data_IF_385902912041
#
_entry.id   IF_385902912041
#
_cell.length_a   1.000
_cell.length_b   1.000
_cell.length_c   1.000
_cell.angle_alpha   90.00
_cell.angle_beta   90.00
_cell.angle_gamma   90.00
#
_symmetry.space_group_name_H-M   'P 1'
#
loop_
_entity.id
_entity.type
_entity.pdbx_description
1 polymer ?
#
# COMPACT_ATOMS: atom_id res chain seq x y z
N UNK A 1 -1.66 22.65 -15.21
CA UNK A 1 -0.56 23.37 -16.04
C UNK A 1 -0.07 22.68 -17.20
N UNK A 2 0.44 23.61 -17.82
CA UNK A 2 1.42 22.85 -19.16
C UNK A 2 2.58 22.16 -19.02
N UNK A 3 2.78 22.39 -17.50
CA UNK A 3 4.86 21.99 -17.47
C UNK A 3 4.25 20.55 -16.76
N UNK A 4 3.14 20.17 -16.34
CA UNK A 4 3.05 18.39 -15.99
C UNK A 4 2.42 17.86 -16.66
N UNK A 5 2.18 17.88 -18.44
CA UNK A 5 1.83 17.58 -19.35
C UNK A 5 3.01 17.32 -20.35
N UNK A 6 4.29 17.88 -20.22
CA UNK A 6 4.85 18.01 -20.98
C UNK A 6 5.85 17.11 -20.77
N UNK A 7 6.90 16.43 -21.01
CA UNK A 7 7.83 15.39 -20.40
C UNK A 7 9.17 16.24 -20.13
N UNK A 8 9.72 16.76 -19.47
CA UNK A 8 10.89 17.86 -18.94
C UNK A 8 12.10 16.96 -19.05
N UNK A 9 11.93 15.92 -18.85
CA UNK A 9 12.85 15.22 -18.87
C UNK A 9 12.61 13.26 -19.09
N UNK A 10 13.16 13.34 -20.50
CA UNK A 10 12.96 11.73 -21.33
C UNK A 10 13.50 10.75 -20.21
N UNK A 11 12.81 10.33 -20.11
CA UNK A 11 13.88 8.42 -19.30
C UNK A 11 13.95 7.43 -20.79
N UNK A 12 14.83 7.14 -20.93
CA UNK A 12 15.41 6.26 -22.19
C UNK A 12 15.32 4.83 -21.48
N UNK A 13 14.38 4.02 -22.27
CA UNK A 13 14.34 2.68 -22.20
C UNK A 13 15.96 2.23 -22.50
N UNK A 14 16.93 1.98 -21.77
CA UNK A 14 18.19 1.50 -22.19
C UNK A 14 18.16 0.49 -21.21
N UNK A 15 18.20 -0.96 -21.92
CA UNK A 15 18.58 -1.96 -21.49
C UNK A 15 17.85 -3.39 -22.00
N UNK A 16 18.49 -4.39 -22.36
CA UNK A 16 17.74 -5.32 -22.98
C UNK A 16 16.73 -5.84 -22.10
N UNK A 17 15.46 -5.65 -22.93
CA UNK A 17 14.10 -6.12 -21.76
C UNK A 17 14.07 -7.95 -22.07
N UNK A 18 14.55 -8.31 -20.81
CA UNK A 18 13.99 -10.06 -20.63
C UNK A 18 12.45 -10.04 -21.22
N UNK A 19 11.66 -11.19 -21.27
CA UNK A 19 10.60 -11.15 -22.22
C UNK A 19 9.21 -10.65 -21.49
N UNK A 20 9.82 -10.63 -20.08
CA UNK A 20 8.29 -10.35 -18.88
C UNK A 20 8.47 -9.03 -18.21
N UNK A 21 9.83 -8.50 -18.27
CA UNK A 21 10.00 -7.45 -16.69
C UNK A 21 9.32 -5.85 -17.20
N UNK A 22 8.76 -5.43 -16.54
CA UNK A 22 8.34 -4.14 -16.49
C UNK A 22 9.67 -3.81 -15.93
N UNK A 23 10.19 -2.81 -16.98
CA UNK A 23 11.33 -1.85 -16.59
C UNK A 23 11.20 -0.19 -16.68
N UNK A 24 11.80 0.65 -15.78
CA UNK A 24 12.10 2.08 -15.88
C UNK A 24 11.02 2.55 -15.19
N UNK A 25 10.29 3.83 -16.07
CA UNK A 25 8.82 4.41 -15.68
C UNK A 25 7.05 3.94 -15.40
N UNK A 26 7.54 2.37 -16.05
CA UNK A 26 6.40 1.70 -16.09
C UNK A 26 6.64 1.01 -14.74
N UNK A 27 7.86 0.22 -14.38
CA UNK A 27 7.78 -0.29 -12.87
C UNK A 27 7.48 0.89 -12.00
N UNK A 28 7.77 2.05 -11.86
CA UNK A 28 7.52 2.70 -10.90
C UNK A 28 6.19 2.74 -10.56
N UNK A 29 5.23 3.05 -11.80
CA UNK A 29 4.17 3.11 -11.39
C UNK A 29 3.45 1.66 -10.92
N UNK A 30 4.06 0.62 -11.67
CA UNK A 30 3.12 -0.91 -11.27
C UNK A 30 3.23 -0.27 -9.81
N UNK A 31 4.79 -0.45 -9.30
CA UNK A 31 4.94 -0.25 -7.21
C UNK A 31 3.86 0.78 -7.14
N UNK A 32 3.57 1.72 -7.61
CA UNK A 32 2.70 3.18 -7.14
C UNK A 32 0.96 2.48 -7.21
N UNK A 33 1.25 1.66 -8.08
CA UNK A 33 -0.44 1.08 -8.40
C UNK A 33 -0.62 -0.10 -7.55
N UNK A 34 0.43 -0.30 -7.20
CA UNK A 34 0.66 -1.96 -6.14
C UNK A 34 -0.15 -3.08 -7.53
N UNK A 35 0.44 -2.88 -8.58
CA UNK A 35 -0.39 -3.56 -9.42
C UNK A 35 0.49 -5.42 -8.99
N UNK A 36 -0.60 -6.18 -9.32
CA UNK A 36 0.47 -7.60 -9.39
C UNK A 36 1.33 -7.75 -10.42
N UNK A 37 2.62 -8.12 -10.61
CA UNK A 37 3.71 -8.16 -11.17
C UNK A 37 3.49 -9.35 -12.30
N UNK A 38 3.55 -8.92 -13.94
CA UNK A 38 3.46 -9.69 -14.61
C UNK A 38 4.40 -11.46 -14.64
N UNK A 39 5.23 -11.47 -14.35
CA UNK A 39 6.32 -12.32 -13.52
C UNK A 39 6.72 -12.20 -12.19
N UNK A 40 5.62 -13.31 -11.76
CA UNK A 40 5.25 -13.26 -10.16
C UNK A 40 6.64 -14.13 -9.39
N UNK A 41 7.05 -13.45 -8.26
CA UNK A 41 7.85 -14.20 -7.30
C UNK A 41 6.66 -15.40 -6.58
N UNK A 42 7.62 -16.37 -6.09
CA UNK A 42 6.32 -16.78 -5.24
C UNK A 42 7.45 -16.90 -3.90
N UNK A 43 6.54 -16.48 -2.59
CA UNK A 43 7.27 -16.33 -1.24
C UNK A 43 7.33 -17.74 -0.45
N UNK A 44 8.14 -18.20 0.28
CA UNK A 44 7.66 -18.86 1.52
C UNK A 44 6.59 -18.19 2.39
N UNK A 45 5.86 -18.15 2.38
CA UNK A 45 5.07 -17.80 3.83
C UNK A 45 5.49 -18.46 5.11
N UNK A 46 6.13 -19.73 5.22
CA UNK A 46 6.73 -19.87 6.63
C UNK A 46 7.96 -20.68 6.22
N UNK A 47 8.78 -20.76 6.93
CA UNK A 47 10.21 -21.12 7.07
C UNK A 47 10.10 -22.62 7.26
N UNK A 48 10.93 -23.40 6.61
CA UNK A 48 11.07 -24.73 6.50
C UNK A 48 12.17 -25.54 5.58
N UNK A 49 12.42 -26.69 5.61
CA UNK A 49 12.54 -27.62 4.18
C UNK A 49 11.96 -27.45 3.26
N UNK A 50 12.88 -27.29 2.10
CA UNK A 50 12.40 -27.40 0.92
C UNK A 50 12.39 -28.74 0.12
N UNK A 51 11.02 -29.42 -0.27
CA UNK A 51 11.59 -31.00 -1.13
C UNK A 51 10.46 -30.59 -2.24
N UNK A 52 10.83 -31.24 -3.41
CA UNK A 52 10.14 -31.09 -4.93
C UNK A 52 9.23 -32.53 -5.09
N UNK A 53 7.97 -32.25 -5.18
CA UNK A 53 7.40 -33.00 -5.39
C UNK A 53 7.02 -33.06 -7.31
N UNK A 54 7.48 -34.03 -7.72
CA UNK A 54 7.52 -34.09 -9.17
C UNK A 54 5.71 -34.93 -9.98
N UNK A 55 5.27 -34.09 -10.17
CA UNK A 55 3.90 -34.26 -10.83
C UNK A 55 4.28 -34.38 -12.29
N UNK A 56 3.59 -35.54 -12.99
CA UNK A 56 3.81 -35.02 -15.10
C UNK A 56 3.63 -34.30 -15.52
N UNK A 57 2.88 -33.27 -15.05
CA UNK A 57 2.46 -31.68 -15.62
C UNK A 57 3.31 -30.42 -14.80
N UNK A 58 3.75 -30.41 -13.59
CA UNK A 58 3.76 -29.25 -12.96
C UNK A 58 5.26 -29.84 -11.66
N UNK A 59 5.66 -28.83 -11.68
CA UNK A 59 6.62 -29.33 -10.22
C UNK A 59 5.89 -28.73 -8.98
N UNK A 60 5.86 -29.07 -8.03
CA UNK A 60 5.24 -28.70 -6.46
C UNK A 60 6.44 -28.94 -6.00
N UNK A 61 6.64 -27.69 -5.29
CA UNK A 61 7.79 -26.85 -3.99
C UNK A 61 6.81 -27.09 -2.84
N UNK A 62 7.53 -28.36 -1.91
CA UNK A 62 6.66 -27.90 -0.66
C UNK A 62 7.48 -27.81 0.05
N UNK A 63 7.43 -26.71 1.22
CA UNK A 63 8.36 -26.17 2.26
C UNK A 63 7.22 -27.10 3.52
N UNK A 64 7.92 -27.51 4.20
CA UNK A 64 7.81 -28.46 5.38
C UNK A 64 8.43 -27.76 7.28
N UNK A 65 7.72 -27.44 7.73
CA UNK A 65 8.22 -26.80 8.67
C UNK A 65 8.73 -28.16 9.72
N UNK A 66 9.25 -27.38 10.70
CA UNK A 66 10.00 -28.09 11.86
C UNK A 66 8.73 -28.77 12.80
N UNK A 67 7.53 -28.06 13.21
CA UNK A 67 6.19 -28.69 13.41
C UNK A 67 5.69 -29.69 12.56
N UNK A 68 5.84 -30.15 11.14
CA UNK A 68 5.73 -30.98 10.28
C UNK A 68 4.33 -30.37 9.47
N UNK A 69 4.04 -28.80 9.62
CA UNK A 69 3.08 -28.19 8.58
C UNK A 69 3.76 -28.56 7.30
N UNK A 70 3.05 -28.65 6.12
CA UNK A 70 3.47 -28.89 5.17
C UNK A 70 2.89 -27.96 3.60
N UNK A 71 3.44 -26.75 3.07
CA UNK A 71 2.39 -26.16 2.16
C UNK A 71 2.99 -26.74 0.81
N UNK A 72 2.11 -26.85 -0.36
CA UNK A 72 2.70 -26.96 -1.93
C UNK A 72 2.44 -25.38 -2.22
N UNK A 73 3.56 -25.65 -3.00
CA UNK A 73 3.25 -24.05 -3.72
C UNK A 73 4.03 -24.83 -5.58
N UNK A 74 2.43 -24.80 -6.51
CA UNK A 74 2.24 -25.08 -7.56
C UNK A 74 3.06 -23.97 -8.87
N UNK A 75 4.45 -24.82 -9.01
CA UNK A 75 5.47 -23.89 -10.06
C UNK A 75 5.48 -24.84 -11.00
N UNK A 76 5.22 -23.75 -12.02
CA UNK A 76 5.38 -23.99 -13.70
C UNK A 76 6.59 -24.17 -14.02
N UNK A 77 6.66 -25.32 -15.62
CA UNK A 77 8.28 -26.12 -15.77
C UNK A 77 8.88 -24.76 -16.56
N UNK A 78 8.33 -22.95 -16.64
CA UNK A 78 8.78 -22.73 -17.64
C UNK A 78 9.72 -21.52 -16.57
N UNK A 79 8.78 -21.26 -15.59
CA UNK A 79 9.32 -20.58 -14.04
C UNK A 79 10.82 -21.08 -13.44
N UNK A 80 11.49 -20.12 -13.26
CA UNK A 80 12.94 -20.11 -12.42
C UNK A 80 13.15 -20.74 -11.22
N UNK A 81 13.64 -21.70 -10.75
CA UNK A 81 13.12 -21.89 -9.16
C UNK A 81 14.51 -21.58 -8.91
N UNK A 82 14.42 -20.48 -7.71
CA UNK A 82 15.90 -20.28 -6.59
C UNK A 82 16.59 -21.20 -5.61
N UNK A 83 15.45 -21.75 -4.85
CA UNK A 83 16.07 -22.67 -4.03
C UNK A 83 16.44 -24.29 -4.42
N UNK A 84 17.01 -25.10 -3.77
CA UNK A 84 17.54 -26.59 -3.81
C UNK A 84 16.63 -27.18 -2.63
N UNK A 85 16.76 -28.80 -3.46
CA UNK A 85 16.30 -29.68 -3.02
C UNK A 85 17.03 -29.84 -1.12
N UNK A 86 15.90 -30.30 -0.12
CA UNK A 86 16.73 -29.97 0.83
C UNK A 86 17.24 -28.77 1.72
N UNK A 87 17.38 -27.46 0.45
CA UNK A 87 17.24 -26.37 1.58
C UNK A 87 16.69 -25.79 2.32
N UNK A 88 16.72 -24.90 3.37
CA UNK A 88 16.35 -24.47 4.50
C UNK A 88 15.63 -22.84 4.03
N UNK A 89 14.67 -22.48 4.14
CA UNK A 89 14.11 -21.21 3.50
C UNK A 89 13.47 -20.56 5.20
N UNK A 90 14.30 -19.60 5.06
CA UNK A 90 13.09 -18.63 5.78
C UNK A 90 11.78 -17.82 5.68
N UNK A 91 11.30 -17.59 6.06
CA UNK A 91 9.74 -16.68 5.80
C UNK A 91 9.97 -15.47 5.01
N UNK A 92 9.09 -15.56 3.78
CA UNK A 92 9.26 -14.36 3.08
C UNK A 92 10.32 -14.36 1.90
N UNK A 93 11.00 -15.46 1.88
CA UNK A 93 11.99 -15.62 1.27
C UNK A 93 11.78 -15.99 -0.09
N UNK A 94 12.03 -15.92 -1.54
CA UNK A 94 11.53 -16.19 -2.39
C UNK A 94 12.13 -17.57 -3.31
N UNK A 95 11.06 -18.04 -3.01
CA UNK A 95 11.24 -19.74 -4.01
C UNK A 95 11.77 -19.64 -5.41
N UNK A 96 11.48 -19.32 -6.01
CA UNK A 96 11.01 -18.62 -7.73
C UNK A 96 11.56 -16.90 -8.39
N UNK A 97 12.25 -17.28 -9.33
CA UNK A 97 12.79 -16.22 -9.96
C UNK A 97 11.23 -14.54 -10.39
N UNK A 98 11.60 -13.51 -10.01
CA UNK A 98 10.16 -12.93 -10.43
C UNK A 98 10.41 -11.31 -9.64
N UNK A 99 9.51 -10.75 -9.49
CA UNK A 99 9.40 -9.29 -9.20
C UNK A 99 8.15 -9.71 -7.73
N UNK A 100 8.33 -9.43 -6.42
CA UNK A 100 7.62 -9.89 -5.18
C UNK A 100 6.67 -9.03 -5.62
N UNK A 101 5.25 -9.76 -5.32
CA UNK A 101 4.06 -8.63 -5.32
C UNK A 101 4.12 -8.08 -3.79
N UNK A 102 3.43 -6.95 -3.74
CA UNK A 102 3.51 -6.03 -2.42
C UNK A 102 2.15 -6.42 -1.67
N UNK A 103 1.62 -7.09 -2.30
CA UNK A 103 0.42 -7.52 -1.04
C UNK A 103 0.77 -8.78 -0.61
N UNK A 104 1.30 -9.50 -1.05
CA UNK A 104 2.40 -10.96 -0.47
C UNK A 104 3.22 -10.21 0.84
N UNK A 105 4.14 -9.27 0.50
CA UNK A 105 4.95 -8.93 1.24
C UNK A 105 4.16 -8.08 2.38
N UNK A 106 3.16 -7.65 2.49
CA UNK A 106 2.62 -6.84 3.46
C UNK A 106 1.36 -8.07 4.27
N UNK A 107 1.42 -9.41 3.66
CA UNK A 107 0.78 -10.22 4.31
C UNK A 107 1.46 -11.57 5.13
N UNK A 108 2.57 -11.60 4.58
CA UNK A 108 3.71 -12.42 4.91
C UNK A 108 4.75 -11.69 5.97
N UNK A 109 5.26 -10.54 5.98
CA UNK A 109 6.26 -10.15 6.26
C UNK A 109 6.16 -9.02 7.36
N UNK A 110 4.62 -8.48 6.73
CA UNK A 110 4.31 -6.93 7.25
C UNK A 110 4.18 -5.78 6.70
N UNK A 111 3.98 -5.02 7.33
CA UNK A 111 4.01 -3.65 6.94
C UNK A 111 5.62 -3.08 6.62
N UNK A 112 6.38 -2.93 7.95
CA UNK A 112 7.80 -2.67 7.59
C UNK A 112 8.83 -3.10 6.56
N UNK A 113 8.55 -4.39 5.95
CA UNK A 113 9.18 -5.29 5.17
C UNK A 113 8.62 -4.74 3.68
N UNK A 114 7.37 -3.96 3.77
CA UNK A 114 6.88 -3.66 2.25
C UNK A 114 7.51 -2.01 2.03
N UNK A 115 7.67 -1.21 3.08
CA UNK A 115 7.89 -0.04 3.36
C UNK A 115 9.23 -0.11 2.67
N UNK A 116 10.13 -0.73 3.14
CA UNK A 116 11.95 -0.60 3.17
C UNK A 116 12.00 -1.80 1.41
N UNK A 117 11.12 -2.57 0.87
CA UNK A 117 10.82 -2.98 -0.52
C UNK A 117 10.55 -1.99 -1.40
N UNK A 118 9.28 -1.04 -1.36
CA UNK A 118 8.93 -0.20 -2.11
C UNK A 118 9.92 1.03 -2.46
N UNK A 119 10.88 1.29 -1.20
CA UNK A 119 11.58 2.17 -1.21
C UNK A 119 13.12 1.67 -1.89
N UNK A 120 13.33 0.81 -2.10
CA UNK A 120 14.71 0.05 -2.55
C UNK A 120 14.03 0.22 -4.03
N UNK A 121 13.16 -0.66 -4.53
CA UNK A 121 12.52 -0.69 -5.78
C UNK A 121 12.28 0.48 -6.75
N UNK A 122 12.11 1.44 -6.06
CA UNK A 122 11.94 2.72 -7.14
C UNK A 122 13.05 3.39 -6.69
N UNK A 123 13.92 3.18 -5.66
CA UNK A 123 15.42 3.95 -5.62
C UNK A 123 16.49 3.33 -6.91
N UNK A 124 16.32 1.93 -6.96
CA UNK A 124 16.47 1.32 -7.81
C UNK A 124 16.75 2.00 -9.47
N UNK A 125 14.78 2.26 -9.82
CA UNK A 125 14.93 2.25 -11.38
C UNK A 125 15.44 3.98 -11.08
N UNK A 126 15.02 4.55 -10.84
CA UNK A 126 15.56 6.14 -10.43
C UNK A 126 17.16 6.10 -10.55
N UNK A 127 18.51 5.18 -9.72
CA UNK A 127 19.56 5.61 -9.47
C UNK A 127 20.32 4.87 -10.95
N UNK A 128 19.65 3.96 -11.71
CA UNK A 128 19.83 3.61 -13.20
C UNK A 128 19.37 4.82 -14.08
N UNK A 129 18.17 5.78 -13.98
CA UNK A 129 18.41 6.49 -14.66
C UNK A 129 19.09 7.73 -14.30
N UNK A 130 20.30 7.82 -13.20
CA UNK A 130 20.62 8.46 -12.98
C UNK A 130 20.30 10.01 -12.28
N UNK A 131 19.30 9.91 -11.43
CA UNK A 131 18.23 9.97 -11.01
C UNK A 131 18.42 10.05 -8.98
N UNK A 132 18.75 11.53 -8.91
CA UNK A 132 18.94 11.01 -7.03
C UNK A 132 17.74 12.04 -6.46
N UNK A 133 17.12 11.01 -5.77
CA UNK A 133 15.28 11.32 -5.25
C UNK A 133 15.89 10.60 -4.04
N UNK A 134 15.40 11.95 -2.62
CA UNK A 134 15.77 11.99 -1.26
C UNK A 134 14.38 11.01 -0.58
N UNK A 135 14.84 10.16 0.05
CA UNK A 135 13.92 8.71 0.42
C UNK A 135 12.64 9.34 0.51
N UNK A 136 12.72 10.37 1.92
CA UNK A 136 11.55 10.76 2.07
C UNK A 136 10.39 11.51 1.17
N UNK A 137 10.83 11.42 -0.02
CA UNK A 137 9.33 12.15 -1.10
C UNK A 137 8.69 10.29 -1.50
N UNK A 138 9.60 9.42 -1.38
CA UNK A 138 9.01 7.54 -1.36
C UNK A 138 8.49 7.66 -0.44
N UNK A 139 9.30 7.21 0.32
CA UNK A 139 8.28 7.15 2.20
C UNK A 139 7.27 8.04 2.38
N UNK A 140 6.99 8.92 1.54
CA UNK A 140 5.63 10.02 2.06
C UNK A 140 4.65 9.52 1.28
N UNK A 141 4.75 8.94 0.00
CA UNK A 141 3.88 7.88 -0.97
C UNK A 141 3.43 6.83 -0.26
N UNK A 142 4.44 6.02 0.07
CA UNK A 142 4.04 4.97 0.85
C UNK A 142 3.55 4.57 1.67
N UNK A 143 3.66 5.67 3.04
CA UNK A 143 2.86 5.95 3.73
C UNK A 143 1.39 5.79 3.54
N UNK A 144 1.14 6.57 2.73
CA UNK A 144 -0.65 7.05 2.25
C UNK A 144 -0.67 5.76 1.36
N UNK A 145 -0.14 5.04 0.91
CA UNK A 145 -0.45 3.67 0.40
C UNK A 145 -0.81 2.71 1.60
N UNK A 146 -0.01 2.31 2.49
CA UNK A 146 -0.15 1.77 3.58
C UNK A 146 -1.30 2.48 4.93
N UNK A 147 -2.08 3.14 4.72
CA UNK A 147 -2.72 3.74 6.11
C UNK A 147 -3.90 2.63 6.12
N UNK A 148 -4.17 2.14 5.11
CA UNK A 148 -5.80 1.52 5.75
C UNK A 148 -5.55 -0.02 5.62
N UNK A 149 -6.43 -0.30 7.12
CA UNK A 149 -6.58 -1.66 7.78
C UNK A 149 -8.08 -2.17 7.08
N UNK A 150 -8.36 -4.05 6.76
CA UNK A 150 -9.08 -4.48 6.36
C UNK A 150 -9.71 -5.01 8.14
N UNK A 151 -10.94 -4.86 8.86
CA UNK A 151 -11.61 -5.43 9.91
C UNK A 151 -12.00 -6.74 9.59
N UNK A 152 -11.05 -8.05 10.37
CA UNK A 152 -11.48 -9.31 9.87
C UNK A 152 -12.11 -9.32 11.26
N UNK A 153 -12.54 -9.34 12.96
CA UNK A 153 -13.86 -8.95 13.62
C UNK A 153 -14.21 -7.71 14.20
N UNK A 154 -15.10 -7.19 14.47
CA UNK A 154 -15.63 -5.98 14.84
C UNK A 154 -14.86 -6.18 16.30
N UNK A 155 -15.37 -7.40 16.81
CA UNK A 155 -15.38 -7.42 18.79
C UNK A 155 -16.61 -6.57 18.99
N UNK A 156 -16.56 -5.44 19.82
CA UNK A 156 -17.15 -4.64 20.41
C UNK A 156 -17.81 -3.15 19.70
N UNK A 157 -16.77 -3.18 18.94
CA UNK A 157 -16.63 -2.06 18.19
C UNK A 157 -17.96 -1.71 17.18
N UNK A 158 -18.25 -0.75 16.58
CA UNK A 158 -19.09 -0.29 15.80
C UNK A 158 -18.57 -0.54 14.14
N UNK A 159 -17.52 -1.08 14.36
CA UNK A 159 -16.75 -1.18 12.66
C UNK A 159 -17.30 -2.71 12.05
N UNK A 160 -17.59 -2.41 10.40
CA UNK A 160 -18.10 -3.85 10.09
C UNK A 160 -17.24 -4.79 9.23
N UNK A 161 -17.44 -5.65 9.79
CA UNK A 161 -16.04 -7.07 9.02
C UNK A 161 -15.86 -6.76 7.75
N UNK A 162 -14.91 -6.88 7.41
CA UNK A 162 -14.57 -6.57 5.74
C UNK A 162 -14.92 -4.68 5.55
N UNK A 163 -15.03 -3.94 6.61
CA UNK A 163 -14.75 -2.37 5.91
C UNK A 163 -13.44 -2.12 6.03
N UNK A 164 -13.01 -1.04 5.44
CA UNK A 164 -11.58 -0.51 5.00
C UNK A 164 -11.32 0.58 5.88
N UNK A 165 -10.80 0.63 7.01
CA UNK A 165 -10.96 1.78 7.96
C UNK A 165 -9.46 2.54 8.05
N UNK A 166 -9.47 3.88 8.44
CA UNK A 166 -7.97 4.34 8.59
C UNK A 166 -7.42 3.35 10.32
N UNK A 167 -5.93 3.55 9.83
CA UNK A 167 -4.97 2.86 10.86
C UNK A 167 -5.37 3.98 12.38
N UNK A 168 -5.30 5.12 12.17
CA UNK A 168 -5.22 6.44 13.25
C UNK A 168 -6.76 5.51 14.32
N UNK A 169 -7.82 5.58 13.02
CA UNK A 169 -9.06 5.38 13.57
C UNK A 169 -9.35 4.16 14.17
N UNK A 170 -9.02 3.41 13.65
CA UNK A 170 -8.57 1.91 14.30
C UNK A 170 -7.69 2.00 15.66
N UNK A 171 -6.99 2.59 15.35
CA UNK A 171 -6.05 2.59 17.19
C UNK A 171 -7.15 3.32 17.99
N UNK A 172 -7.13 4.49 17.54
CA UNK A 172 -7.93 5.20 18.45
C UNK A 172 -9.03 4.92 19.26
N UNK A 173 -10.13 3.85 18.50
CA UNK A 173 -11.17 2.90 18.29
C UNK A 173 -11.11 1.75 19.96
N UNK A 174 -9.61 1.33 19.67
CA UNK A 174 -8.84 0.04 20.20
C UNK A 174 -8.59 -0.17 21.80
N UNK A 175 -7.93 1.83 21.41
CA UNK A 175 -7.30 2.48 22.85
C UNK A 175 -8.70 2.50 23.73
N UNK A 176 -9.48 3.16 23.06
CA UNK A 176 -10.60 3.52 24.24
C UNK A 176 -11.50 1.79 24.22
N UNK A 177 -11.62 1.06 23.76
CA UNK A 177 -12.30 -0.19 23.84
C UNK A 177 -11.70 -1.54 24.92
N UNK A 178 -10.43 -1.05 24.88
CA UNK A 178 -9.42 -1.57 26.34
C UNK A 178 -9.42 -0.92 27.25
N UNK A 179 -9.82 0.35 27.06
CA UNK A 179 -10.18 0.98 28.50
C UNK A 179 -11.36 1.03 28.93
N UNK A 180 -12.31 0.34 28.33
CA UNK A 180 -13.26 0.13 28.61
C UNK A 180 -13.80 -1.28 29.25
N UNK A 181 -12.33 -1.86 28.42
CA UNK A 181 -12.28 -3.48 29.34
C UNK A 181 -13.27 -4.28 28.41
N UNK A 182 -13.29 -3.95 27.04
CA UNK A 182 -13.99 -4.49 26.35
C UNK A 182 -13.21 -5.35 25.02
N UNK A 183 -13.95 -6.24 24.35
CA UNK A 183 -13.22 -6.67 23.65
C UNK A 183 -12.83 -5.67 22.17
N UNK A 184 -11.24 -6.06 21.69
CA UNK A 184 -10.65 -4.92 20.74
C UNK A 184 -11.83 -5.69 19.47
N UNK A 185 -11.45 -4.76 18.51
CA UNK A 185 -11.56 -5.24 16.78
C UNK A 185 -10.19 -5.60 16.28
N UNK A 186 -10.28 -6.91 15.31
CA UNK A 186 -8.59 -7.34 14.86
C UNK A 186 -8.78 -6.97 13.55
N UNK A 187 -7.54 -6.26 12.79
CA UNK A 187 -7.84 -5.95 11.34
C UNK A 187 -6.58 -6.68 10.69
N UNK A 188 -6.27 -6.56 9.50
CA UNK A 188 -5.40 -6.78 8.88
C UNK A 188 -4.43 -5.89 7.87
N UNK A 189 -3.78 -4.98 8.19
CA UNK A 189 -3.06 -3.76 7.32
C UNK A 189 -3.23 -4.36 5.47
N UNK A 190 -3.57 -3.58 4.92
CA UNK A 190 -3.45 -3.66 3.54
C UNK A 190 -2.56 -2.53 2.86
N UNK A 191 -2.21 -3.17 1.49
CA UNK A 191 -1.40 -2.02 0.99
C UNK A 191 -2.70 -1.50 -0.28
N UNK A 192 -2.86 -0.14 -1.01
CA UNK A 192 -3.83 -0.07 -1.89
C UNK A 192 -2.74 1.15 -2.68
N UNK A 193 -2.69 1.06 -4.07
CA UNK A 193 -2.22 1.40 -5.17
C UNK A 193 -2.56 3.24 -4.83
N UNK A 194 -1.77 4.03 -5.38
CA UNK A 194 -1.92 5.77 -4.84
C UNK A 194 -3.54 5.88 -5.36
N UNK A 195 -4.33 5.61 -6.78
CA UNK A 195 -5.03 5.90 -7.32
C UNK A 195 -6.44 5.34 -6.54
N UNK A 196 -6.19 4.34 -5.49
CA UNK A 196 -7.48 3.84 -5.24
C UNK A 196 -7.25 4.39 -3.41
N UNK A 197 -6.01 4.57 -3.15
CA UNK A 197 -5.25 5.20 -1.83
C UNK A 197 -6.31 6.39 -1.91
N UNK A 198 -6.37 7.30 -3.10
CA UNK A 198 -6.69 8.62 -2.85
C UNK A 198 -8.63 8.79 -3.02
N UNK A 199 -8.58 7.70 -3.28
CA UNK A 199 -10.31 7.71 -3.35
C UNK A 199 -10.44 7.14 -2.21
N UNK A 200 -9.75 6.38 -1.44
CA UNK A 200 -10.35 6.08 -0.25
C UNK A 200 -10.28 6.88 0.85
N UNK A 201 -9.66 8.62 0.91
CA UNK A 201 -9.82 9.61 1.25
C UNK A 201 -10.91 9.59 2.54
N UNK A 202 -10.58 10.29 3.67
CA UNK A 202 -11.81 10.04 4.73
C UNK A 202 -12.41 11.80 4.14
N UNK A 203 -12.37 12.62 3.70
CA UNK A 203 -12.63 13.53 2.50
C UNK A 203 -13.21 13.32 1.38
N UNK A 204 -14.37 12.94 1.22
CA UNK A 204 -15.42 12.68 0.32
C UNK A 204 -15.87 13.37 -0.82
N UNK A 205 -15.24 15.03 -0.14
CA UNK A 205 -14.95 16.06 -1.19
C UNK A 205 -13.86 16.25 -2.17
N UNK A 206 -12.58 15.64 -1.46
CA UNK A 206 -11.17 15.49 -2.10
C UNK A 206 -11.23 14.49 -3.09
N UNK A 207 -11.93 13.24 -2.46
CA UNK A 207 -11.84 12.18 -3.35
C UNK A 207 -12.56 12.60 -4.36
N UNK A 208 -14.10 12.93 -4.63
CA UNK A 208 -14.83 13.24 -5.89
C UNK A 208 -14.25 14.27 -6.68
N UNK A 209 -13.42 14.85 -6.25
CA UNK A 209 -12.39 16.25 -7.35
C UNK A 209 -11.38 15.64 -7.73
N UNK A 210 -11.02 14.34 -7.51
CA UNK A 210 -10.31 13.56 -7.87
C UNK A 210 -10.33 12.63 -9.44
N UNK A 211 -11.17 11.72 -9.40
CA UNK A 211 -11.95 10.47 -10.11
C UNK A 211 -13.04 10.05 -9.23
N UNK A 212 -14.09 9.75 -10.80
CA UNK A 212 -15.14 9.16 -10.00
C UNK A 212 -16.46 10.14 -9.01
N UNK A 213 -16.44 11.49 -10.04
CA UNK A 213 -17.03 12.10 -8.77
C UNK A 213 -18.44 11.75 -8.67
N UNK A 214 -19.65 11.56 -9.56
CA UNK A 214 -20.61 11.29 -9.29
C UNK A 214 -20.95 9.56 -8.30
N UNK A 215 -19.87 8.80 -8.65
CA UNK A 215 -19.99 7.62 -7.47
C UNK A 215 -19.61 7.90 -6.27
N UNK A 216 -18.70 9.05 -5.56
CA UNK A 216 -18.20 9.52 -4.69
C UNK A 216 -19.56 9.74 -4.15
N UNK A 217 -19.47 11.05 -4.50
CA UNK A 217 -20.90 12.24 -4.28
C UNK A 217 -22.25 11.11 -3.75
N UNK A 218 -22.76 10.36 -4.97
CA UNK A 218 -23.46 9.61 -4.68
C UNK A 218 -23.49 8.91 -3.31
N UNK A 219 -22.09 7.87 -3.26
CA UNK A 219 -22.31 7.02 -1.87
C UNK A 219 -22.02 7.72 -0.70
N UNK A 220 -22.03 9.15 -0.56
CA UNK A 220 -21.44 10.28 0.43
C UNK A 220 -22.59 10.40 0.33
N UNK A 221 -23.90 11.05 -0.45
CA UNK A 221 -25.27 11.25 0.16
C UNK A 221 -25.92 9.93 0.97
N UNK A 222 -25.82 9.32 0.09
CA UNK A 222 -26.12 7.85 0.57
C UNK A 222 -26.06 7.54 2.00
N UNK A 223 -24.58 7.05 2.12
CA UNK A 223 -24.14 7.17 3.90
C UNK A 223 -24.33 8.07 4.73
N UNK A 224 -24.95 9.53 4.32
CA UNK A 224 -24.84 10.49 4.84
C UNK A 224 -23.68 10.85 5.65
N UNK A 225 -22.15 11.07 4.69
CA UNK A 225 -20.75 11.42 5.16
C UNK A 225 -20.88 12.58 5.72
N UNK A 226 -20.22 13.00 6.71
CA UNK A 226 -19.77 14.51 6.92
C UNK A 226 -18.51 14.08 6.41
N UNK A 227 -18.15 15.34 5.71
CA UNK A 227 -16.52 15.97 5.77
C UNK A 227 -16.40 16.73 7.06
N UNK A 228 -14.94 16.20 7.68
CA UNK A 228 -14.38 16.88 8.38
C UNK A 228 -13.65 18.18 7.96
N UNK A 229 -13.22 18.56 6.96
CA UNK A 229 -13.06 19.40 6.15
C UNK A 229 -11.04 19.60 7.06
N UNK A 230 -10.69 18.97 7.34
CA UNK A 230 -8.55 18.63 7.79
C UNK A 230 -8.02 18.98 6.69
N UNK A 231 -8.43 18.52 5.77
CA UNK A 231 -7.18 19.00 4.60
C UNK A 231 -7.03 20.01 3.71
N UNK A 232 -6.02 20.14 2.96
CA UNK A 232 -6.14 21.93 1.88
C UNK A 232 -7.19 21.84 1.04
N UNK A 233 -7.45 20.49 0.20
CA UNK A 233 -8.31 20.43 -1.01
C UNK A 233 -10.02 21.02 -0.65
N UNK A 234 -10.53 20.22 0.02
CA UNK A 234 -11.88 20.49 0.54
C UNK A 234 -12.07 21.93 1.38
N UNK A 235 -11.40 22.65 1.58
CA UNK A 235 -11.56 23.94 2.28
C UNK A 235 -11.15 24.83 1.02
N UNK A 236 -10.54 24.46 0.05
CA UNK A 236 -10.45 25.25 -1.19
C UNK A 236 -11.59 25.36 -2.42
N UNK A 237 -12.05 23.66 -1.92
CA UNK A 237 -13.46 23.66 -3.24
C UNK A 237 -14.58 24.50 -2.16
N UNK A 238 -14.69 24.89 -1.16
CA UNK A 238 -16.07 25.55 -0.35
C UNK A 238 -15.60 26.91 -0.36
N UNK A 239 -14.25 27.75 -0.96
CA UNK A 239 -13.86 28.77 -0.59
C UNK A 239 -13.74 29.22 0.97
N UNK A 240 -13.28 28.37 1.85
CA UNK A 240 -12.69 28.16 3.07
C UNK A 240 -11.48 28.53 3.14
N UNK A 241 -10.95 29.55 4.53
CA UNK A 241 -9.29 29.33 4.16
C UNK A 241 -8.81 28.08 4.94
N UNK A 242 -7.74 27.68 4.26
CA UNK A 242 -7.03 25.99 3.99
C UNK A 242 -6.56 26.83 6.16
N UNK A 243 -6.44 25.16 6.42
CA UNK A 243 -6.42 25.06 7.77
C UNK A 243 -4.32 25.27 8.03
N UNK A 244 -3.99 26.39 7.36
CA UNK A 244 -2.46 26.48 7.59
C UNK A 244 -2.65 28.14 7.20
N UNK A 245 -1.07 28.46 7.66
CA UNK A 245 -0.84 30.19 8.13
C UNK A 245 -2.19 30.57 8.96
N UNK A 246 -2.70 31.82 8.47
CA UNK A 246 -3.08 32.68 8.89
C UNK A 246 -5.00 31.85 8.94
N UNK A 247 -5.07 30.86 8.30
CA UNK A 247 -6.34 30.18 8.66
C UNK A 247 -6.35 28.87 9.41
N UNK A 248 -5.25 29.00 10.40
CA UNK A 248 -5.15 27.82 11.66
C UNK A 248 -6.46 28.42 12.97
N UNK A 249 -7.03 27.63 13.47
CA UNK A 249 -7.34 27.77 14.62
C UNK A 249 -6.89 28.85 15.33
N UNK A 250 -6.00 28.79 15.59
CA UNK A 250 -5.01 29.50 16.71
C UNK A 250 -5.47 31.06 16.58
N UNK A 251 -5.46 31.44 14.99
CA UNK A 251 -5.63 32.54 14.73
C UNK A 251 -6.59 33.03 13.95
N UNK A 252 -7.81 32.91 14.46
CA UNK A 252 -9.61 32.40 13.87
C UNK A 252 -9.74 33.48 15.26
N UNK A 253 -9.04 33.32 16.31
CA UNK A 253 -9.71 33.89 17.49
C UNK A 253 -9.03 34.94 18.17
N UNK A 254 -8.46 35.35 17.37
CA UNK A 254 -7.25 36.59 17.71
C UNK A 254 -7.81 37.90 17.85
N UNK A 255 -8.01 38.44 19.30
CA UNK A 255 -8.60 39.93 18.68
C UNK A 255 -7.39 41.17 18.63
N UNK A 256 -7.23 41.81 17.50
CA UNK A 256 -6.88 42.93 17.65
C UNK A 256 -7.01 43.89 18.72
N UNK A 257 -6.09 44.44 19.46
CA UNK A 257 -6.04 45.38 20.45
C UNK A 257 -5.82 46.57 19.70
N UNK A 258 -7.27 47.27 19.31
CA UNK A 258 -7.00 48.56 18.44
C UNK A 258 -7.43 49.88 19.42
N UNK A 259 -6.46 49.62 20.54
CA UNK A 259 -6.74 50.96 21.75
C UNK A 259 -5.09 51.27 21.51
N UNK A 260 -5.14 52.44 21.08
CA UNK A 260 -4.15 53.37 20.42
C UNK A 260 -4.13 54.56 20.71
#
# INVERSE_FOLDING_TARGET
>A
EPGTQLTMRTFHTGGVAGDNITQGLPRVEELFEARKPKSLAVLAEFGGTVSFAKTDKKTDIVITDDEGNSKSYPVSRDTRVKVQEGQVVATGEEITEGSENPHDIVRILGVRAVQDYMLREVQKVYRIQGVDINDKHIELIVRQMLKKIVIDSAGDSDFLPGSQVDTLEFTEVNEKLEEEGKMKATGTPIILGITKASLASTSFMSAASFQETTKVLTDAAINGKIDPLIGLKENVIIGKLIPAGTGMKRYQNVELDTAA
#
